data_IF_699122642373
#
_entry.id   IF_699122642373
#
_cell.length_a   1.000
_cell.length_b   1.000
_cell.length_c   1.000
_cell.angle_alpha   90.00
_cell.angle_beta   90.00
_cell.angle_gamma   90.00
#
_symmetry.space_group_name_H-M   'P 1'
#
loop_
_entity.id
_entity.type
_entity.pdbx_description
1 polymer ?
#
# COMPACT_ATOMS: atom_id res chain seq x y z
N UNK A 1 -9.51 12.66 -18.75
CA UNK A 1 -8.09 12.18 -19.22
C UNK A 1 -8.08 10.88 -19.85
N UNK A 2 -7.69 10.57 -20.64
CA UNK A 2 -6.96 9.40 -21.18
C UNK A 2 -5.65 9.10 -20.32
N UNK A 3 -5.53 7.82 -19.96
CA UNK A 3 -4.18 7.00 -19.46
C UNK A 3 -3.26 6.02 -20.16
N UNK A 4 -2.56 6.24 -20.67
CA UNK A 4 -1.82 5.30 -21.50
C UNK A 4 -0.37 4.79 -20.70
N UNK A 5 -0.42 3.41 -20.87
CA UNK A 5 0.62 2.07 -20.18
C UNK A 5 2.07 3.32 -20.42
N UNK A 6 2.73 3.66 -19.29
CA UNK A 6 4.20 3.83 -19.32
C UNK A 6 5.30 2.68 -20.03
N UNK A 7 5.65 3.50 -21.15
CA UNK A 7 6.84 2.62 -21.86
C UNK A 7 8.08 1.85 -20.84
N UNK A 8 7.88 0.31 -21.40
CA UNK A 8 8.46 -0.64 -20.39
C UNK A 8 10.22 0.03 -20.71
N UNK A 9 10.47 0.72 -21.66
CA UNK A 9 12.32 1.49 -21.71
C UNK A 9 11.92 2.40 -20.53
N UNK A 10 11.09 3.45 -20.19
CA UNK A 10 10.94 4.38 -19.46
C UNK A 10 11.63 4.06 -18.09
N UNK A 11 12.14 5.36 -17.35
CA UNK A 11 12.61 4.97 -15.54
C UNK A 11 11.26 4.38 -15.24
N UNK A 12 11.85 3.71 -13.59
CA UNK A 12 10.69 3.09 -13.09
C UNK A 12 10.24 4.29 -12.33
N UNK A 13 8.72 4.76 -11.97
CA UNK A 13 8.39 5.62 -11.27
C UNK A 13 8.49 5.21 -9.66
N UNK A 14 8.56 4.28 -9.31
CA UNK A 14 9.05 3.59 -7.95
C UNK A 14 10.26 4.65 -7.26
N UNK A 15 11.12 4.86 -8.03
CA UNK A 15 12.54 5.78 -7.79
C UNK A 15 13.85 4.54 -7.66
N UNK A 16 13.76 3.64 -8.46
CA UNK A 16 14.76 2.66 -8.13
C UNK A 16 16.21 3.00 -9.22
N UNK A 17 15.71 4.08 -10.33
CA UNK A 17 16.46 4.46 -11.17
C UNK A 17 16.71 3.71 -12.19
N UNK A 18 16.08 1.82 -12.29
CA UNK A 18 16.32 0.39 -13.51
C UNK A 18 14.97 1.62 -14.27
N UNK A 19 15.39 0.87 -15.39
CA UNK A 19 13.67 0.38 -16.58
C UNK A 19 12.93 0.17 -16.03
N UNK A 20 11.22 0.59 -16.23
CA UNK A 20 10.44 -0.33 -15.85
C UNK A 20 10.38 -1.86 -16.33
N UNK A 21 10.62 -1.94 -17.21
CA UNK A 21 10.78 -3.95 -17.36
C UNK A 21 11.12 -4.23 -16.37
N UNK A 22 12.64 -3.76 -16.39
CA UNK A 22 13.59 -4.51 -15.31
C UNK A 22 13.63 -4.18 -13.99
N UNK A 23 12.42 -3.82 -13.29
CA UNK A 23 11.87 -3.50 -12.02
C UNK A 23 10.14 -3.79 -11.80
N UNK A 24 9.29 -3.00 -11.89
CA UNK A 24 8.19 -2.84 -11.37
C UNK A 24 7.09 -3.78 -12.34
N UNK A 25 7.72 -4.02 -13.46
CA UNK A 25 6.82 -4.39 -15.01
C UNK A 25 6.07 -5.41 -14.74
N UNK A 26 6.33 -6.59 -13.42
CA UNK A 26 5.64 -7.82 -12.91
C UNK A 26 4.84 -7.93 -11.94
N UNK A 27 5.44 -6.71 -11.10
CA UNK A 27 4.13 -6.75 -9.94
C UNK A 27 3.05 -6.75 -9.68
N UNK A 28 2.41 -7.09 -10.84
CA UNK A 28 0.83 -6.62 -10.51
C UNK A 28 0.55 -5.91 -11.20
N UNK A 29 0.28 -4.91 -11.12
CA UNK A 29 0.08 -3.94 -11.34
C UNK A 29 1.16 -2.86 -12.83
N UNK A 30 0.33 -1.89 -13.52
CA UNK A 30 0.44 -1.32 -14.40
C UNK A 30 1.12 0.15 -14.13
N UNK A 31 1.99 0.79 -14.65
CA UNK A 31 2.19 2.36 -14.18
C UNK A 31 1.36 2.95 -15.61
N UNK A 32 0.59 4.08 -15.44
CA UNK A 32 -0.04 4.74 -16.63
C UNK A 32 0.05 6.64 -16.55
N UNK A 33 0.56 7.17 -17.39
CA UNK A 33 0.38 8.53 -17.23
C UNK A 33 -0.86 9.10 -18.15
N UNK A 34 -0.87 10.42 -17.80
CA UNK A 34 -2.24 11.48 -18.51
C UNK A 34 -1.12 11.82 -18.75
N UNK A 35 -2.25 12.55 -19.91
CA UNK A 35 -1.46 13.61 -20.80
C UNK A 35 -0.56 14.78 -20.17
N UNK A 36 -1.12 15.13 -19.21
CA UNK A 36 -0.08 16.19 -18.01
C UNK A 36 1.45 15.99 -17.14
N UNK A 37 1.13 14.49 -17.70
CA UNK A 37 2.91 13.63 -17.58
C UNK A 37 2.56 13.17 -15.76
N UNK A 38 1.18 13.33 -15.21
CA UNK A 38 1.02 12.54 -14.05
C UNK A 38 0.98 10.98 -13.89
N UNK A 39 1.83 10.74 -13.10
CA UNK A 39 1.92 9.13 -13.17
C UNK A 39 0.57 8.41 -12.25
N UNK A 40 0.40 7.28 -11.91
CA UNK A 40 -0.85 6.95 -11.93
C UNK A 40 0.03 5.06 -11.57
N UNK A 41 -0.63 4.62 -10.40
CA UNK A 41 -0.49 3.21 -10.20
C UNK A 41 -1.92 2.67 -10.84
N UNK A 42 -1.90 1.82 -11.67
CA UNK A 42 -3.47 1.09 -12.05
C UNK A 42 -3.21 -0.69 -11.68
N UNK A 43 -4.05 -1.11 -11.06
CA UNK A 43 -4.00 -2.20 -10.70
C UNK A 43 -5.23 -2.84 -11.43
N UNK A 44 -5.89 -4.12 -11.86
CA UNK A 44 -6.94 -4.52 -11.78
C UNK A 44 -7.71 -5.41 -10.65
N UNK A 45 -8.87 -4.83 -10.33
CA UNK A 45 -9.90 -5.37 -9.16
C UNK A 45 -9.78 -6.90 -9.27
N UNK A 46 -9.78 -7.54 -8.33
CA UNK A 46 -10.41 -9.08 -7.98
C UNK A 46 -12.43 -8.44 -7.93
N UNK A 47 -12.92 -9.74 -8.76
CA UNK A 47 -14.54 -9.71 -8.28
C UNK A 47 -14.84 -9.15 -7.23
N UNK A 48 -14.57 -9.92 -6.07
CA UNK A 48 -14.57 -9.46 -4.85
C UNK A 48 -14.36 -7.96 -4.69
N UNK A 49 -13.25 -7.94 -4.89
CA UNK A 49 -12.96 -6.08 -4.44
C UNK A 49 -14.18 -5.19 -5.55
N UNK A 50 -14.65 -5.41 -6.67
CA UNK A 50 -16.06 -4.61 -7.21
C UNK A 50 -17.22 -4.72 -6.67
N UNK A 51 -17.38 -5.93 -5.54
CA UNK A 51 -18.63 -6.03 -5.11
C UNK A 51 -18.32 -5.47 -3.90
N UNK A 52 -17.19 -5.24 -3.06
CA UNK A 52 -17.50 -4.33 -2.29
C UNK A 52 -16.85 -3.02 -2.50
N UNK A 53 -16.29 -2.27 -3.81
CA UNK A 53 -16.71 -1.11 -4.19
C UNK A 53 -18.24 -0.77 -4.44
N UNK A 54 -18.97 -1.28 -5.20
CA UNK A 54 -20.25 -1.56 -5.43
C UNK A 54 -21.54 -1.33 -4.53
N UNK A 55 -20.85 -2.19 -3.15
CA UNK A 55 -21.71 -2.16 -1.80
C UNK A 55 -21.51 -0.45 -1.23
N UNK A 56 -20.12 -0.44 -0.82
CA UNK A 56 -19.81 1.32 -0.65
C UNK A 56 -20.68 1.86 -1.61
N UNK A 57 -20.48 2.23 -2.76
CA UNK A 57 -21.39 2.94 -3.90
C UNK A 57 -22.81 3.37 -3.42
N UNK A 58 -23.35 2.16 -2.88
CA UNK A 58 -24.64 2.12 -3.03
C UNK A 58 -25.37 2.48 -1.41
N UNK A 59 -23.93 2.30 -0.80
CA UNK A 59 -24.47 3.07 0.47
C UNK A 59 -24.38 4.33 0.87
N UNK A 60 -23.37 4.81 -0.21
CA UNK A 60 -23.09 6.64 -0.62
C UNK A 60 -24.00 7.07 -0.69
N UNK A 61 -24.92 6.36 -2.10
CA UNK A 61 -26.28 7.24 -2.44
C UNK A 61 -27.45 6.91 -1.51
N UNK A 62 -27.33 6.00 -0.88
CA UNK A 62 -28.46 5.60 -0.01
C UNK A 62 -27.88 7.01 1.36
N UNK A 63 -27.08 6.85 1.79
CA UNK A 63 -27.01 8.34 2.69
C UNK A 63 -27.10 9.61 2.15
N UNK A 64 -26.57 10.03 1.06
CA UNK A 64 -26.28 11.24 0.43
C UNK A 64 -27.23 11.56 -0.83
N UNK A 65 -28.30 10.46 -1.26
CA UNK A 65 -28.94 10.57 -2.09
C UNK A 65 -28.18 10.86 -3.99
N UNK A 66 -27.02 10.87 -3.95
CA UNK A 66 -26.46 11.05 -5.02
C UNK A 66 -25.14 9.79 -5.74
N UNK A 67 -24.92 10.03 -6.53
CA UNK A 67 -24.05 9.35 -6.61
C UNK A 67 -22.43 10.44 -5.80
N UNK A 68 -20.97 9.66 -5.80
CA UNK A 68 -20.03 10.10 -5.62
C UNK A 68 -19.02 10.24 -6.26
N UNK A 69 -18.64 11.92 -6.42
CA UNK A 69 -17.72 12.75 -7.26
C UNK A 69 -16.60 12.15 -7.17
N UNK A 70 -15.36 12.60 -8.02
CA UNK A 70 -13.96 12.21 -8.17
C UNK A 70 -13.33 12.24 -7.12
N UNK A 71 -13.69 13.10 -6.38
CA UNK A 71 -12.07 13.39 -4.80
C UNK A 71 -13.23 13.04 -3.91
N UNK A 72 -14.06 12.24 -3.96
CA UNK A 72 -14.99 12.25 -2.45
C UNK A 72 -14.31 10.26 -1.98
N UNK A 73 -14.54 10.55 -0.71
CA UNK A 73 -13.60 8.70 -0.32
C UNK A 73 -14.32 7.75 -0.44
N UNK A 74 -14.23 6.73 -1.04
CA UNK A 74 -14.89 5.57 -1.34
C UNK A 74 -15.59 4.94 -0.22
N UNK A 75 -14.58 4.75 0.92
CA UNK A 75 -14.95 4.24 2.23
C UNK A 75 -15.30 5.66 3.82
N UNK A 76 -16.05 6.54 2.75
CA UNK A 76 -16.43 7.42 3.56
C UNK A 76 -17.40 7.46 5.08
N UNK A 77 -18.05 6.12 5.29
CA UNK A 77 -18.15 5.92 6.93
C UNK A 77 -16.66 5.03 7.49
N UNK A 78 -16.14 4.97 6.84
CA UNK A 78 -14.60 4.61 7.65
C UNK A 78 -14.18 5.58 8.68
N UNK A 79 -13.56 4.80 10.03
CA UNK A 79 -12.60 5.73 10.80
C UNK A 79 -11.70 6.15 9.74
N UNK A 80 -10.60 7.55 10.28
CA UNK A 80 -9.52 8.30 9.74
C UNK A 80 -8.54 7.24 9.50
N UNK A 81 -7.64 6.67 8.51
CA UNK A 81 -6.40 6.35 8.69
C UNK A 81 -5.38 5.58 9.95
N UNK A 82 -5.39 6.91 10.42
CA UNK A 82 -4.64 6.61 11.58
C UNK A 82 -5.45 5.70 12.64
N UNK A 83 -6.62 6.40 12.66
CA UNK A 83 -7.35 5.21 13.56
C UNK A 83 -6.96 3.51 13.23
N UNK A 84 -6.89 3.77 12.04
CA UNK A 84 -7.10 1.87 11.09
C UNK A 84 -5.54 1.75 11.53
N UNK A 85 -4.76 2.40 11.37
CA UNK A 85 -3.09 2.27 11.79
C UNK A 85 -2.52 1.77 13.30
N UNK A 86 -3.37 2.62 14.06
CA UNK A 86 -3.20 2.25 15.50
C UNK A 86 -3.95 0.83 16.01
N UNK A 87 -5.11 1.03 15.72
CA UNK A 87 -5.77 -0.68 15.47
C UNK A 87 -5.04 -2.07 15.08
N UNK A 88 -4.71 -1.81 13.99
CA UNK A 88 -3.78 -2.91 13.26
C UNK A 88 -2.63 -2.99 13.92
N UNK A 89 -1.59 -2.24 14.61
CA UNK A 89 -0.59 -2.08 15.58
C UNK A 89 -0.89 -2.88 16.81
N UNK A 90 -2.38 -2.37 17.53
CA UNK A 90 -2.90 -2.57 18.43
C UNK A 90 -3.37 -4.77 18.59
N UNK A 91 -3.76 -5.12 17.22
CA UNK A 91 -3.96 -6.55 17.11
C UNK A 91 -2.90 -6.91 16.65
N UNK A 92 -1.38 -6.21 15.89
CA UNK A 92 -0.51 -7.46 15.95
C UNK A 92 0.46 -7.85 17.12
N UNK A 93 0.82 -6.57 18.02
CA UNK A 93 0.97 -6.81 19.70
C UNK A 93 0.12 -7.85 20.52
N UNK A 94 -1.39 -7.85 19.82
CA UNK A 94 -2.09 -9.06 20.79
C UNK A 94 -1.83 -10.34 20.64
N UNK A 95 -1.48 -10.74 18.85
CA UNK A 95 -1.09 -11.50 18.23
C UNK A 95 0.40 -12.35 18.69
N UNK A 96 0.97 -11.06 19.36
CA UNK A 96 2.39 -11.68 19.58
C UNK A 96 3.69 -11.65 18.29
N UNK A 97 2.60 -10.56 17.19
CA UNK A 97 4.13 -10.50 16.18
C UNK A 97 4.94 -9.50 16.62
N UNK A 98 6.40 -10.32 16.27
CA UNK A 98 7.88 -9.48 16.10
C UNK A 98 7.86 -8.18 16.83
N UNK A 99 8.21 -7.30 17.53
CA UNK A 99 8.23 -5.86 17.22
C UNK A 99 9.03 -5.08 15.89
N UNK A 100 9.68 -5.91 15.44
CA UNK A 100 10.39 -5.15 14.22
C UNK A 100 9.90 -5.12 13.38
N UNK A 101 8.60 -6.45 13.22
CA UNK A 101 7.65 -6.10 12.01
C UNK A 101 6.63 -5.24 12.02
N UNK A 102 6.35 -4.74 13.32
CA UNK A 102 5.56 -3.33 13.68
C UNK A 102 5.86 -2.59 13.61
N UNK A 103 7.39 -1.91 13.68
CA UNK A 103 7.96 -1.16 13.50
C UNK A 103 8.36 -1.44 12.22
N UNK A 104 8.46 -1.91 11.55
CA UNK A 104 8.44 -1.93 10.34
C UNK A 104 7.06 -1.20 9.62
N UNK A 105 5.84 -1.78 9.86
CA UNK A 105 4.31 -1.55 9.12
C UNK A 105 4.39 -0.23 10.15
N UNK A 106 4.73 0.63 10.85
CA UNK A 106 4.52 1.85 11.18
C UNK A 106 5.02 2.82 10.48
N UNK A 107 6.43 2.57 10.56
CA UNK A 107 7.55 3.23 9.22
C UNK A 107 7.02 3.49 7.74
N UNK A 108 6.54 2.30 7.43
CA UNK A 108 5.91 2.15 6.34
C UNK A 108 4.89 2.73 5.60
N UNK A 109 3.99 3.33 6.97
CA UNK A 109 2.43 3.74 6.09
C UNK A 109 1.67 2.99 6.70
N UNK A 110 1.65 1.66 7.07
CA UNK A 110 0.91 0.95 6.93
C UNK A 110 0.99 -0.37 5.62
N UNK A 111 2.12 -0.47 5.36
CA UNK A 111 2.88 -1.63 4.28
C UNK A 111 3.11 -2.83 5.18
N UNK A 112 2.24 -4.22 4.89
CA UNK A 112 2.28 -5.49 5.30
C UNK A 112 3.09 -6.37 4.61
N UNK A 113 4.41 -6.73 4.45
CA UNK A 113 4.62 -7.95 3.87
C UNK A 113 4.72 -9.20 4.35
N UNK A 114 4.46 -9.79 3.33
CA UNK A 114 3.98 -11.08 3.75
C UNK A 114 4.68 -12.11 2.05
N UNK A 115 4.82 -13.65 2.84
CA UNK A 115 5.32 -14.28 1.89
C UNK A 115 4.60 -14.43 0.19
N UNK A 116 3.01 -14.08 0.59
CA UNK A 116 2.42 -14.03 -0.16
C UNK A 116 2.10 -13.06 -0.99
N UNK A 117 2.78 -11.93 -0.88
CA UNK A 117 2.77 -10.64 -1.37
C UNK A 117 4.09 -9.82 -1.52
N UNK A 118 4.89 -10.42 -1.14
CA UNK A 118 6.15 -9.65 -1.38
C UNK A 118 7.15 -9.42 -2.90
N UNK A 119 6.21 -10.53 -3.67
CA UNK A 119 6.47 -10.79 -5.32
C UNK A 119 5.69 -9.50 -5.82
N UNK A 120 4.89 -8.48 -5.36
CA UNK A 120 4.08 -7.15 -5.60
C UNK A 120 4.60 -6.39 -5.54
N UNK A 121 5.65 -6.29 -4.40
CA UNK A 121 5.52 -5.01 -4.21
C UNK A 121 6.74 -4.53 -5.03
N UNK A 122 7.20 -3.06 -5.11
CA UNK A 122 8.17 -2.25 -5.68
C UNK A 122 9.52 -2.73 -4.73
N UNK A 123 10.40 -3.08 -5.33
CA UNK A 123 11.53 -3.64 -4.64
C UNK A 123 12.53 -2.50 -3.52
N UNK A 124 11.72 -0.87 -4.08
CA UNK A 124 12.40 -0.17 -3.42
C UNK A 124 11.78 -0.43 -1.78
N UNK A 125 10.39 -0.32 -1.63
CA UNK A 125 9.33 -0.64 -0.68
C UNK A 125 9.92 -1.88 -0.02
N UNK A 126 10.24 -3.05 -0.29
CA UNK A 126 10.76 -3.78 0.33
C UNK A 126 12.26 -3.80 0.70
N UNK A 127 12.91 -3.08 0.18
CA UNK A 127 13.86 -2.40 0.96
C UNK A 127 13.66 -2.10 1.87
N UNK A 128 13.15 -0.30 1.80
CA UNK A 128 13.14 0.84 2.49
C UNK A 128 12.11 -0.39 3.93
N UNK A 129 11.62 -1.76 3.67
CA UNK A 129 10.96 -2.23 4.91
C UNK A 129 12.13 -2.96 5.54
N UNK A 130 13.00 -3.55 5.01
CA UNK A 130 13.94 -4.74 5.51
C UNK A 130 15.01 -3.88 6.49
N UNK A 131 15.44 -2.19 5.81
CA UNK A 131 15.82 -1.39 6.72
C UNK A 131 15.87 -0.88 7.99
N UNK A 132 13.76 -0.82 7.95
CA UNK A 132 13.24 -0.55 9.16
C UNK A 132 13.58 -1.40 10.18
N UNK A 133 13.11 -2.65 9.83
CA UNK A 133 13.33 -3.78 10.68
C UNK A 133 15.08 -3.88 11.07
N UNK A 134 16.11 -4.37 10.45
CA UNK A 134 17.54 -3.63 10.48
C UNK A 134 18.16 -3.04 11.67
N UNK A 135 16.89 -1.34 11.46
CA UNK A 135 17.30 -0.47 11.84
C UNK A 135 16.45 -0.67 13.67
N UNK A 136 15.45 -0.93 13.59
CA UNK A 136 14.65 -1.72 14.88
C UNK A 136 15.90 -2.89 15.86
N UNK A 137 16.48 -3.59 15.11
CA UNK A 137 17.08 -4.82 15.85
C UNK A 137 18.51 -4.37 16.43
N UNK A 138 18.76 -3.27 15.34
CA UNK A 138 20.12 -2.79 15.82
C UNK A 138 19.89 -1.70 16.76
N UNK A 139 18.76 -1.02 17.16
CA UNK A 139 18.59 -0.48 18.53
C UNK A 139 18.25 -1.18 20.15
N UNK A 140 17.90 -2.53 19.77
CA UNK A 140 17.24 -3.43 20.64
C UNK A 140 18.46 -3.89 20.78
N UNK A 141 19.51 -4.56 20.22
CA UNK A 141 20.75 -5.16 20.22
C UNK A 141 21.36 -4.71 21.85
N UNK A 142 20.69 -6.14 22.76
CA UNK A 142 21.66 -6.00 23.91
C UNK A 142 20.83 -5.35 25.45
N UNK A 143 19.00 -4.90 24.51
CA UNK A 143 18.15 -4.74 25.27
C UNK A 143 17.72 -6.48 26.11
N UNK A 144 17.76 -6.60 27.36
CA UNK A 144 17.50 -7.60 27.95
C UNK A 144 15.81 -7.75 27.52
N UNK A 145 15.10 -8.86 27.13
CA UNK A 145 13.80 -9.17 27.03
C UNK A 145 12.90 -8.56 28.11
N UNK A 146 11.96 -7.81 29.01
CA UNK A 146 11.20 -7.28 29.37
C UNK A 146 10.33 -8.06 29.72
N UNK A 147 10.22 -9.13 31.19
CA UNK A 147 9.43 -10.09 31.34
C UNK A 147 8.01 -9.96 31.14
#
# INVERSE_FOLDING_TARGET
MARERLSRNSPCPCGSGKKYKHCCHKKGFEWVADDDGTVYQSTSLSPEAVEVLQQQRERFVATFGREPGPDEPIFFDAPPVEQIEFQMVQAMTAAGIDPAIIYAYEKSGGLLVTESNQHLIPDTDLAAWQAAIDEYEAKHRGRPEQP
#
